data_IF_856232528808
#
_entry.id   IF_856232528808
#
_cell.length_a   1.000
_cell.length_b   1.000
_cell.length_c   1.000
_cell.angle_alpha   90.00
_cell.angle_beta   90.00
_cell.angle_gamma   90.00
#
_symmetry.space_group_name_H-M   'P 1'
#
loop_
_entity.id
_entity.type
_entity.pdbx_description
1 polymer ?
#
# COMPACT_ATOMS: atom_id res chain seq x y z
N UNK A 1 -16.06 35.76 101.35
CA UNK A 1 -16.25 34.65 100.23
C UNK A 1 -15.67 34.88 98.96
N UNK A 2 -15.06 34.11 98.79
CA UNK A 2 -14.23 33.70 97.31
C UNK A 2 -14.26 32.18 97.45
N UNK A 3 -15.19 31.38 96.86
CA UNK A 3 -14.91 29.82 96.73
C UNK A 3 -14.33 30.10 95.01
N UNK A 4 -13.02 29.13 94.84
CA UNK A 4 -12.85 28.68 93.84
C UNK A 4 -12.78 27.81 92.73
N UNK A 5 -13.44 27.64 91.59
CA UNK A 5 -13.94 26.41 91.34
C UNK A 5 -12.82 25.80 90.19
N UNK A 6 -12.31 24.42 90.29
CA UNK A 6 -11.95 23.99 89.42
C UNK A 6 -12.60 23.87 87.96
N UNK A 7 -11.63 23.76 87.09
CA UNK A 7 -12.11 23.30 85.46
C UNK A 7 -12.52 21.91 85.27
N UNK A 8 -13.32 21.51 84.92
CA UNK A 8 -13.97 19.89 84.41
C UNK A 8 -12.72 19.49 83.64
N UNK A 9 -12.24 18.56 83.32
CA UNK A 9 -11.64 17.36 82.67
C UNK A 9 -12.97 17.46 81.50
N UNK A 10 -12.63 18.08 80.08
CA UNK A 10 -13.25 17.35 79.02
C UNK A 10 -13.26 15.59 78.27
N UNK A 11 -14.03 15.30 78.20
CA UNK A 11 -14.92 13.64 78.36
C UNK A 11 -14.26 13.08 76.73
N UNK A 12 -13.49 11.80 77.01
CA UNK A 12 -12.28 11.38 76.29
C UNK A 12 -13.34 10.22 74.81
N UNK A 13 -14.19 10.77 74.32
CA UNK A 13 -15.26 10.28 73.34
C UNK A 13 -14.65 10.57 71.85
N UNK A 14 -13.61 11.61 72.08
CA UNK A 14 -13.56 12.07 70.36
C UNK A 14 -12.33 11.14 69.39
N UNK A 15 -11.89 10.09 70.03
CA UNK A 15 -10.70 9.20 69.55
C UNK A 15 -10.99 8.06 68.41
N UNK A 16 -12.17 7.69 68.34
CA UNK A 16 -12.73 6.28 67.52
C UNK A 16 -13.28 6.78 66.34
N UNK A 17 -13.36 7.54 65.24
CA UNK A 17 -13.81 7.97 64.49
C UNK A 17 -13.28 7.83 62.83
N UNK A 18 -11.82 7.94 63.07
CA UNK A 18 -10.69 7.97 62.10
C UNK A 18 -9.70 6.68 61.82
N UNK A 19 -10.42 5.49 61.31
CA UNK A 19 -9.17 4.59 60.96
C UNK A 19 -10.52 3.23 60.33
N UNK A 20 -11.03 4.20 59.27
CA UNK A 20 -11.94 3.55 57.87
C UNK A 20 -11.16 3.20 57.27
N UNK A 21 -10.67 2.48 56.98
CA UNK A 21 -10.35 1.65 55.50
C UNK A 21 -9.87 2.51 54.22
N UNK A 22 -9.18 2.88 53.66
CA UNK A 22 -8.59 3.30 52.68
C UNK A 22 -8.29 2.36 51.89
N UNK A 23 -8.15 1.36 52.15
CA UNK A 23 -7.32 0.05 51.20
C UNK A 23 -7.68 -0.35 50.30
N UNK A 24 -9.32 -0.18 50.27
CA UNK A 24 -9.86 -1.05 49.30
C UNK A 24 -9.52 0.07 47.37
N UNK A 25 -9.74 0.75 47.75
CA UNK A 25 -9.40 1.81 46.48
C UNK A 25 -8.95 1.34 45.45
N UNK A 26 -7.43 1.14 45.80
CA UNK A 26 -6.13 0.99 45.07
C UNK A 26 -6.57 -0.29 44.17
N UNK A 27 -6.92 -1.25 44.81
CA UNK A 27 -7.49 -2.49 44.04
C UNK A 27 -7.99 -2.52 42.71
N UNK A 28 -9.28 -1.64 42.73
CA UNK A 28 -10.62 -1.45 41.99
C UNK A 28 -9.68 -0.77 40.28
N UNK A 29 -8.85 -0.03 40.89
CA UNK A 29 -8.42 1.11 40.29
C UNK A 29 -6.97 0.28 39.63
N UNK A 30 -5.76 -0.57 39.76
CA UNK A 30 -5.35 -1.32 38.77
C UNK A 30 -5.69 -2.35 37.89
N UNK A 31 -6.86 -2.66 38.74
CA UNK A 31 -7.64 -3.96 37.27
C UNK A 31 -8.82 -2.98 36.26
N UNK A 32 -8.98 -1.89 36.54
CA UNK A 32 -10.00 -1.15 35.34
C UNK A 32 -8.21 -0.65 34.44
N UNK A 33 -7.24 -0.15 35.07
CA UNK A 33 -6.23 0.58 34.33
C UNK A 33 -5.76 -0.72 33.43
N UNK A 34 -5.88 -1.94 33.56
CA UNK A 34 -4.98 -2.98 33.23
C UNK A 34 -6.00 -3.06 31.86
N UNK A 35 -7.53 -3.30 31.93
CA UNK A 35 -8.72 -3.74 31.13
C UNK A 35 -8.40 -2.37 30.30
N UNK A 36 -8.57 -1.38 30.46
CA UNK A 36 -7.94 -0.14 29.61
C UNK A 36 -6.88 -0.13 28.90
N UNK A 37 -5.74 -0.82 29.13
CA UNK A 37 -4.74 -0.32 28.61
C UNK A 37 -5.24 -2.27 27.34
N UNK A 38 -5.92 -2.85 27.90
CA UNK A 38 -5.89 -3.77 26.67
C UNK A 38 -6.79 -3.87 25.86
N UNK A 39 -7.61 -3.25 26.39
CA UNK A 39 -9.17 -2.19 25.12
C UNK A 39 -8.21 -1.75 23.95
N UNK A 40 -7.51 -0.58 24.22
CA UNK A 40 -6.68 0.49 24.01
C UNK A 40 -5.56 -0.65 23.03
N UNK A 41 -4.82 -1.98 23.52
CA UNK A 41 -4.64 -2.31 22.41
C UNK A 41 -4.83 -3.42 21.26
N UNK A 42 -6.24 -4.03 21.47
CA UNK A 42 -7.15 -4.70 21.42
C UNK A 42 -7.89 -3.43 19.51
N UNK A 43 -8.13 -2.20 20.11
CA UNK A 43 -8.72 -1.32 19.42
C UNK A 43 -7.55 -0.51 18.30
N UNK A 44 -5.80 -0.67 18.81
CA UNK A 44 -4.82 -0.22 18.10
C UNK A 44 -4.77 -0.65 17.05
N UNK A 45 -4.69 0.00 15.89
CA UNK A 45 -4.85 -0.02 14.46
C UNK A 45 -3.18 -0.76 14.47
N UNK A 46 -2.97 -1.43 14.74
CA UNK A 46 -1.59 -2.13 14.70
C UNK A 46 -1.30 -2.91 13.43
N UNK A 47 -2.71 -3.11 12.36
CA UNK A 47 -2.74 -3.97 11.33
C UNK A 47 -2.89 -2.98 9.93
N UNK A 48 -2.81 -1.77 9.67
CA UNK A 48 -3.22 -1.27 8.64
C UNK A 48 -1.46 -0.06 8.53
N UNK A 49 -0.43 -0.65 8.21
CA UNK A 49 0.40 -0.05 7.58
C UNK A 49 0.21 -0.34 6.40
N UNK A 50 -0.08 0.82 5.84
CA UNK A 50 -0.24 0.52 4.31
C UNK A 50 1.05 0.82 3.58
N UNK A 51 1.54 0.20 2.54
CA UNK A 51 2.49 0.23 2.55
C UNK A 51 3.06 1.32 1.96
N UNK A 52 4.64 1.87 2.45
CA UNK A 52 5.29 3.03 1.73
C UNK A 52 4.82 3.53 0.44
N UNK A 53 4.96 2.54 -0.42
CA UNK A 53 5.03 2.38 -1.85
C UNK A 53 4.46 1.54 -2.37
N UNK A 54 3.84 1.06 -3.68
CA UNK A 54 3.71 -0.27 -4.60
C UNK A 54 5.07 -0.16 -5.63
N UNK A 55 5.41 -1.35 -5.80
CA UNK A 55 6.84 -1.49 -6.64
C UNK A 55 6.02 -2.02 -8.07
N UNK A 56 6.08 -1.19 -9.28
CA UNK A 56 6.03 -1.42 -10.57
C UNK A 56 7.06 -1.95 -10.76
N UNK A 57 6.65 -3.08 -11.84
CA UNK A 57 8.05 -4.10 -12.37
C UNK A 57 7.82 -3.99 -13.81
N UNK A 58 8.16 -3.89 -14.69
CA UNK A 58 7.91 -4.44 -16.36
C UNK A 58 9.39 -5.15 -16.49
N UNK A 59 9.00 -6.74 -16.81
CA UNK A 59 9.59 -8.03 -17.38
C UNK A 59 9.55 -8.20 -18.58
N UNK A 60 10.85 -8.60 -19.62
CA UNK A 60 10.59 -9.12 -20.47
C UNK A 60 10.20 -10.87 -19.89
N UNK A 61 8.74 -11.37 -20.55
CA UNK A 61 7.97 -12.40 -20.29
C UNK A 61 9.05 -13.80 -20.75
N UNK A 62 9.59 -13.63 -21.74
CA UNK A 62 10.59 -14.83 -22.31
C UNK A 62 11.78 -15.21 -21.43
N UNK A 63 12.24 -14.07 -21.25
CA UNK A 63 13.49 -14.66 -20.19
C UNK A 63 13.49 -14.23 -18.78
N UNK A 64 12.42 -13.48 -17.93
CA UNK A 64 12.58 -12.74 -16.85
C UNK A 64 12.93 -11.64 -16.49
N UNK A 65 13.86 -11.19 -17.63
CA UNK A 65 14.71 -9.48 -17.62
C UNK A 65 13.97 -8.27 -17.18
N UNK A 66 14.26 -8.18 -15.98
CA UNK A 66 13.65 -6.93 -15.36
C UNK A 66 14.04 -5.46 -16.82
N UNK A 67 13.16 -4.76 -16.98
CA UNK A 67 13.12 -4.00 -18.09
C UNK A 67 12.88 -2.41 -17.38
N UNK A 68 12.16 -2.46 -16.06
CA UNK A 68 11.94 -1.24 -15.61
C UNK A 68 11.30 -1.77 -14.37
N UNK A 69 11.41 -0.73 -13.37
CA UNK A 69 11.07 -0.99 -11.77
C UNK A 69 10.96 0.36 -11.26
N UNK A 70 10.24 1.07 -10.38
CA UNK A 70 9.89 2.33 -10.18
C UNK A 70 8.74 2.23 -8.53
N UNK A 71 8.70 2.64 -7.78
CA UNK A 71 8.16 2.69 -6.49
C UNK A 71 6.75 3.67 -6.91
N UNK A 72 5.45 3.53 -6.83
CA UNK A 72 4.66 4.27 -7.13
C UNK A 72 3.76 4.24 -5.98
N UNK A 73 3.29 5.74 -5.58
CA UNK A 73 1.99 5.80 -4.75
C UNK A 73 0.81 5.16 -5.34
N UNK A 74 -0.01 5.34 -4.24
CA UNK A 74 -1.77 4.86 -4.17
C UNK A 74 -2.22 6.03 -5.02
N UNK A 75 -2.83 6.17 -6.15
CA UNK A 75 -3.86 7.26 -6.96
C UNK A 75 -2.60 7.37 -8.26
N UNK A 76 -1.23 7.47 -8.23
CA UNK A 76 -0.67 7.02 -9.84
C UNK A 76 -0.55 6.78 -10.77
N UNK A 77 -0.29 6.77 -12.22
CA UNK A 77 -0.67 6.33 -12.91
C UNK A 77 0.14 5.65 -13.93
N UNK A 78 -0.07 5.09 -14.92
CA UNK A 78 1.05 4.46 -15.72
C UNK A 78 -0.25 4.74 -17.16
N UNK A 79 0.91 4.60 -17.96
CA UNK A 79 -0.19 5.24 -19.72
C UNK A 79 0.42 4.22 -20.44
N UNK A 80 0.04 3.78 -21.10
CA UNK A 80 -0.06 2.46 -22.26
C UNK A 80 -0.58 3.07 -23.61
N UNK A 81 0.56 3.14 -24.47
CA UNK A 81 0.29 4.25 -25.74
C UNK A 81 0.81 2.89 -26.82
N UNK A 82 -0.02 2.61 -27.91
CA UNK A 82 0.20 1.25 -29.00
C UNK A 82 -0.96 1.68 -30.03
N UNK A 83 -1.28 0.95 -30.76
CA UNK A 83 -1.34 1.14 -32.53
C UNK A 83 -2.49 0.15 -32.31
N UNK A 84 -3.80 0.29 -32.84
CA UNK A 84 -4.46 -0.81 -32.69
C UNK A 84 -4.43 -1.26 -34.37
N UNK A 85 -3.96 -2.50 -34.83
CA UNK A 85 -4.08 -3.04 -36.08
C UNK A 85 -5.25 -2.97 -36.81
N UNK A 86 -6.33 -3.18 -35.85
CA UNK A 86 -7.67 -3.53 -36.64
C UNK A 86 -8.34 -2.27 -37.64
N UNK A 87 -7.79 -1.26 -36.99
CA UNK A 87 -8.36 0.37 -37.11
C UNK A 87 -7.45 1.44 -37.74
N UNK A 88 -5.83 0.88 -37.06
CA UNK A 88 -4.62 1.48 -37.60
C UNK A 88 -5.38 3.05 -36.91
N UNK A 89 -5.25 2.84 -35.51
CA UNK A 89 -6.14 4.20 -34.19
C UNK A 89 -4.67 4.07 -33.73
N UNK A 90 -3.88 4.92 -32.82
CA UNK A 90 -3.63 4.89 -31.81
C UNK A 90 -4.37 5.06 -30.32
N UNK A 91 -3.80 4.26 -29.39
CA UNK A 91 -4.89 4.05 -28.03
C UNK A 91 -3.81 4.12 -27.01
N UNK A 92 -4.36 4.99 -25.89
CA UNK A 92 -4.00 5.29 -25.05
C UNK A 92 -5.00 4.53 -24.10
N UNK A 93 -4.16 3.96 -23.18
CA UNK A 93 -4.86 2.84 -21.54
C UNK A 93 -4.30 3.50 -20.30
N UNK A 94 -4.51 4.26 -19.60
CA UNK A 94 -4.22 4.86 -18.44
C UNK A 94 -4.53 3.99 -17.52
N UNK A 95 -3.67 3.78 -16.52
CA UNK A 95 -3.88 2.77 -15.34
C UNK A 95 -3.95 3.67 -13.79
N UNK A 96 -4.47 3.10 -12.78
CA UNK A 96 -4.12 4.03 -11.69
C UNK A 96 -3.41 2.96 -10.93
N UNK A 97 -3.17 3.19 -9.75
CA UNK A 97 -2.08 1.91 -8.85
C UNK A 97 -4.01 2.62 -7.77
N UNK A 98 -4.20 1.16 -7.16
CA UNK A 98 -5.41 1.72 -6.19
C UNK A 98 -5.67 0.15 -5.29
N UNK A 99 -4.93 0.14 -4.54
CA UNK A 99 -5.12 -1.16 -3.03
C UNK A 99 -4.40 -2.09 -3.71
N UNK A 100 -3.04 -1.75 -4.12
CA UNK A 100 -2.20 -2.13 -5.08
C UNK A 100 -2.36 -3.47 -6.39
N UNK A 101 -3.83 -2.80 -6.79
CA UNK A 101 -3.77 -3.39 -8.01
C UNK A 101 -3.27 -2.27 -9.46
N UNK A 102 -4.05 -2.93 -10.35
CA UNK A 102 -3.62 -1.79 -11.85
C UNK A 102 -4.85 -1.27 -12.27
N UNK A 103 -5.45 -0.41 -12.19
CA UNK A 103 -6.71 -0.41 -12.58
C UNK A 103 -7.21 0.69 -13.59
N UNK A 104 -7.66 0.13 -14.66
CA UNK A 104 -7.88 0.88 -15.87
C UNK A 104 -8.88 1.89 -15.54
N UNK A 105 -9.01 2.81 -15.97
CA UNK A 105 -9.87 3.81 -15.47
C UNK A 105 -9.67 4.64 -16.63
N UNK A 106 -9.50 4.58 -17.80
CA UNK A 106 -8.89 5.30 -19.39
C UNK A 106 -8.65 4.42 -20.12
N UNK A 107 -9.54 4.99 -21.22
CA UNK A 107 -8.85 4.21 -22.34
C UNK A 107 -9.52 4.96 -23.71
N UNK A 108 -8.73 5.73 -24.73
CA UNK A 108 -8.38 6.75 -25.81
C UNK A 108 -8.07 5.98 -27.42
N UNK A 109 -9.08 5.73 -27.76
CA UNK A 109 -9.30 5.74 -29.15
C UNK A 109 -9.06 7.36 -30.45
N UNK A 110 -7.97 7.40 -30.18
CA UNK A 110 -7.35 8.94 -31.00
C UNK A 110 -8.04 8.89 -32.18
N UNK A 111 -8.81 10.32 -32.48
CA UNK A 111 -9.20 10.75 -34.04
C UNK A 111 -7.64 10.96 -34.74
N UNK A 112 -7.53 10.54 -35.91
CA UNK A 112 -5.80 10.48 -36.50
C UNK A 112 -6.00 11.43 -37.65
N UNK A 113 -7.07 12.88 -37.07
CA UNK A 113 -6.82 14.43 -37.62
C UNK A 113 -7.01 15.28 -36.78
N UNK A 114 -6.78 14.54 -35.21
CA UNK A 114 -6.90 15.18 -33.74
C UNK A 114 -7.87 15.97 -33.49
N UNK A 115 -9.22 15.98 -33.73
CA UNK A 115 -10.30 15.95 -32.83
C UNK A 115 -10.85 15.68 -32.08
N UNK A 116 -11.59 16.01 -31.09
CA UNK A 116 -11.97 15.66 -30.00
C UNK A 116 -12.59 14.20 -29.66
N UNK A 117 -12.34 13.45 -28.96
CA UNK A 117 -12.82 11.84 -28.94
C UNK A 117 -14.54 12.18 -28.53
N UNK A 118 -15.34 11.34 -29.30
CA UNK A 118 -16.68 11.01 -28.25
C UNK A 118 -16.34 10.39 -27.23
N UNK A 119 -16.96 11.07 -25.88
CA UNK A 119 -16.98 9.90 -24.49
C UNK A 119 -18.13 9.10 -25.35
N UNK A 120 -17.67 8.25 -24.39
CA UNK A 120 -19.00 6.96 -24.20
C UNK A 120 -18.82 6.35 -23.14
N UNK A 121 -19.88 5.72 -22.70
CA UNK A 121 -20.09 5.07 -21.70
C UNK A 121 -18.89 3.98 -21.73
N UNK A 122 -18.81 3.79 -19.84
CA UNK A 122 -17.71 2.56 -19.69
C UNK A 122 -18.56 0.95 -20.78
N UNK A 123 -19.83 0.98 -20.41
CA UNK A 123 -20.63 -0.22 -20.69
C UNK A 123 -20.20 -0.58 -22.46
N UNK A 124 -20.35 0.03 -23.08
CA UNK A 124 -19.85 0.41 -24.81
C UNK A 124 -18.46 -0.02 -24.62
N UNK A 125 -17.44 0.23 -24.26
CA UNK A 125 -16.16 -0.04 -24.56
C UNK A 125 -15.69 -1.30 -25.25
N UNK A 126 -16.34 -2.42 -24.61
CA UNK A 126 -16.02 -3.91 -25.43
C UNK A 126 -16.89 -4.05 -26.86
N UNK A 127 -17.87 -3.39 -27.03
CA UNK A 127 -18.47 -3.60 -28.45
C UNK A 127 -17.81 -2.54 -29.22
N UNK A 128 -17.79 -0.87 -28.94
CA UNK A 128 -16.62 -0.11 -29.29
C UNK A 128 -15.18 -0.76 -30.24
N UNK A 129 -14.44 -1.27 -29.26
CA UNK A 129 -13.43 -1.99 -29.64
C UNK A 129 -13.45 -3.03 -30.84
N UNK A 130 -14.96 -3.53 -30.97
CA UNK A 130 -14.78 -4.04 -32.34
C UNK A 130 -15.66 -3.41 -33.22
N UNK A 131 -16.39 -2.15 -33.29
CA UNK A 131 -16.83 -1.45 -34.44
C UNK A 131 -15.62 -0.40 -35.11
N UNK A 132 -15.06 0.08 -34.07
CA UNK A 132 -13.99 1.18 -34.85
C UNK A 132 -13.99 2.23 -34.60
N UNK A 133 -13.15 3.34 -34.82
CA UNK A 133 -13.18 4.61 -34.92
C UNK A 133 -12.98 5.31 -33.57
N UNK A 134 -12.73 6.33 -33.27
CA UNK A 134 -12.15 7.26 -32.40
C UNK A 134 -13.52 7.26 -31.45
N UNK A 135 -12.68 7.34 -30.18
CA UNK A 135 -13.32 7.15 -28.61
C UNK A 135 -12.74 7.52 -27.82
N UNK A 136 -13.50 8.06 -26.34
CA UNK A 136 -12.63 8.40 -24.78
C UNK A 136 -13.83 7.58 -24.05
N UNK A 137 -13.09 6.42 -23.04
CA UNK A 137 -14.23 5.99 -22.16
C UNK A 137 -13.29 6.58 -20.48
N UNK A 138 -14.22 6.66 -19.86
CA UNK A 138 -13.44 7.25 -18.79
C UNK A 138 -14.23 6.44 -17.30
N UNK A 139 -13.40 6.38 -16.13
CA UNK A 139 -14.74 5.48 -14.96
C UNK A 139 -14.75 4.11 -15.19
N UNK A 140 -13.55 3.74 -15.72
CA UNK A 140 -13.24 2.16 -15.74
C UNK A 140 -12.75 1.86 -14.56
N UNK A 141 -13.07 0.75 -14.17
CA UNK A 141 -13.18 -0.21 -13.04
C UNK A 141 -12.46 -1.21 -13.26
N UNK A 142 -12.24 -1.73 -14.30
CA UNK A 142 -11.38 -3.01 -14.58
C UNK A 142 -10.12 -3.12 -13.51
N UNK A 143 -10.03 -4.11 -12.63
CA UNK A 143 -8.90 -3.74 -12.17
C UNK A 143 -7.61 -5.27 -12.38
N UNK A 144 -6.35 -5.30 -12.51
CA UNK A 144 -5.32 -6.11 -13.02
C UNK A 144 -4.38 -6.38 -11.96
N UNK A 145 -4.35 -7.76 -11.48
CA UNK A 145 -2.89 -7.59 -10.81
C UNK A 145 -1.91 -7.55 -11.32
N UNK A 146 -1.65 -8.14 -12.92
CA UNK A 146 -0.96 -8.28 -13.59
C UNK A 146 -1.21 -7.65 -14.99
N UNK A 147 -0.53 -7.43 -15.90
CA UNK A 147 -0.84 -6.99 -17.92
C UNK A 147 0.06 -7.85 -18.28
N UNK A 148 -0.23 -8.36 -19.25
CA UNK A 148 0.89 -8.75 -20.25
C UNK A 148 0.34 -7.64 -21.76
N UNK A 149 1.92 -7.40 -22.30
CA UNK A 149 1.44 -6.33 -23.38
C UNK A 149 2.50 -7.50 -24.52
N UNK A 150 1.97 -7.67 -25.72
CA UNK A 150 2.20 -8.17 -26.96
C UNK A 150 3.16 -7.36 -27.90
N UNK A 151 4.79 -7.26 -28.24
CA UNK A 151 4.73 -6.20 -29.20
C UNK A 151 4.49 -6.41 -30.64
N UNK A 152 3.32 -6.25 -31.35
CA UNK A 152 2.84 -6.26 -32.08
C UNK A 152 4.16 -5.47 -33.47
N UNK A 153 3.53 -5.51 -34.84
CA UNK A 153 4.10 -5.15 -35.63
C UNK A 153 3.68 -3.37 -35.84
N UNK A 154 2.29 -3.29 -36.23
CA UNK A 154 1.87 -1.99 -35.92
C UNK A 154 2.07 -1.27 -34.73
N UNK A 155 3.00 0.27 -35.25
CA UNK A 155 3.17 0.95 -34.20
C UNK A 155 4.45 0.85 -33.62
N UNK A 156 4.71 1.58 -32.13
CA UNK A 156 5.80 1.64 -31.47
C UNK A 156 5.05 1.66 -29.94
N UNK A 157 4.95 0.44 -29.62
CA UNK A 157 4.07 0.58 -27.85
C UNK A 157 4.89 1.22 -27.01
N UNK A 158 4.37 1.89 -26.56
CA UNK A 158 5.38 2.10 -25.23
C UNK A 158 4.64 2.80 -23.73
N UNK A 159 5.47 2.45 -22.73
CA UNK A 159 4.91 2.64 -21.66
C UNK A 159 5.41 3.76 -20.44
N UNK A 160 4.49 5.09 -20.17
CA UNK A 160 5.44 6.27 -19.88
C UNK A 160 4.79 5.96 -18.44
N UNK A 161 5.42 6.21 -17.31
CA UNK A 161 5.75 6.12 -16.24
C UNK A 161 6.32 7.49 -15.52
N UNK A 162 5.45 8.27 -14.89
CA UNK A 162 6.36 9.88 -14.76
C UNK A 162 6.73 10.38 -15.92
N UNK A 163 7.97 10.39 -15.84
CA UNK A 163 9.12 11.29 -16.75
C UNK A 163 9.70 9.91 -17.70
N UNK A 164 9.25 8.75 -17.04
CA UNK A 164 10.04 7.91 -17.87
C UNK A 164 9.41 7.33 -19.11
N UNK A 165 9.86 7.16 -19.79
CA UNK A 165 9.11 6.60 -21.22
C UNK A 165 9.71 5.23 -21.97
N UNK A 166 9.13 4.29 -22.17
CA UNK A 166 10.01 2.50 -22.01
C UNK A 166 9.21 2.57 -23.64
N UNK A 167 10.19 2.43 -24.93
CA UNK A 167 9.67 1.99 -25.88
C UNK A 167 9.90 0.21 -26.12
N UNK A 168 8.47 0.07 -25.82
CA UNK A 168 8.73 -1.94 -25.88
C UNK A 168 9.24 -2.73 -26.98
N UNK A 169 9.79 -1.92 -28.04
CA UNK A 169 9.77 -2.65 -28.83
C UNK A 169 11.75 -2.84 -29.19
N UNK A 170 12.15 -1.81 -28.75
CA UNK A 170 13.56 -1.61 -28.38
C UNK A 170 14.28 -2.32 -27.63
N UNK A 171 13.22 -2.33 -26.36
CA UNK A 171 13.51 -3.95 -24.99
C UNK A 171 13.22 -5.05 -25.48
N UNK A 172 12.32 -5.52 -26.59
CA UNK A 172 11.98 -6.87 -26.22
C UNK A 172 11.57 -7.30 -27.96
N UNK A 173 12.01 -6.40 -28.82
CA UNK A 173 11.65 -6.78 -30.19
C UNK A 173 10.11 -7.08 -31.01
N UNK A 174 9.95 -7.09 -31.69
CA UNK A 174 8.42 -7.88 -32.24
C UNK A 174 8.38 -9.37 -31.88
N UNK A 175 7.45 -9.25 -31.88
CA UNK A 175 6.70 -10.62 -31.13
C UNK A 175 7.05 -11.06 -29.60
N UNK A 176 7.87 -9.74 -29.06
CA UNK A 176 8.21 -10.23 -27.31
C UNK A 176 7.07 -9.65 -26.79
N UNK A 177 7.14 -10.04 -25.50
CA UNK A 177 6.03 -9.95 -24.62
C UNK A 177 6.94 -9.24 -22.94
N UNK A 178 5.97 -7.87 -22.68
CA UNK A 178 6.43 -7.41 -21.22
C UNK A 178 5.17 -7.67 -20.36
N UNK A 179 5.44 -7.89 -19.36
CA UNK A 179 4.89 -8.08 -18.07
C UNK A 179 4.96 -6.93 -17.16
N UNK A 180 3.98 -6.43 -16.92
CA UNK A 180 3.37 -5.05 -15.92
C UNK A 180 2.82 -5.90 -14.51
N UNK A 181 3.19 -5.67 -13.59
CA UNK A 181 2.66 -6.31 -12.05
C UNK A 181 2.77 -5.10 -11.11
N UNK A 182 2.32 -4.99 -10.08
CA UNK A 182 2.58 -4.35 -8.86
C UNK A 182 3.04 -5.48 -7.79
N UNK A 183 3.79 -5.05 -6.64
CA UNK A 183 3.84 -5.24 -5.94
C UNK A 183 3.70 -4.50 -4.39
N UNK A 184 3.47 -5.51 -3.13
CA UNK A 184 3.20 -4.61 -2.04
C UNK A 184 4.95 -4.71 -1.55
N UNK A 185 5.47 -5.65 -1.97
CA UNK A 185 6.96 -6.09 -1.25
C UNK A 185 7.86 -5.19 -1.39
N UNK A 186 8.62 -4.63 0.19
CA UNK A 186 9.81 -3.90 0.16
C UNK A 186 10.93 -4.96 -1.35
N UNK A 187 11.65 -3.87 -1.86
CA UNK A 187 12.80 -4.36 -3.05
C UNK A 187 13.49 -5.36 -2.70
N UNK A 188 14.22 -5.65 -1.60
CA UNK A 188 15.14 -6.16 -0.88
C UNK A 188 14.41 -7.44 -1.23
N UNK A 189 13.21 -7.92 -1.08
CA UNK A 189 12.01 -9.56 -1.28
C UNK A 189 12.48 -9.73 -2.60
N UNK A 190 12.06 -8.90 -3.82
CA UNK A 190 12.12 -8.60 -4.95
C UNK A 190 13.19 -9.13 -5.77
N UNK A 191 14.35 -8.43 -5.15
CA UNK A 191 15.67 -9.01 -5.62
C UNK A 191 15.94 -10.53 -5.76
N UNK A 192 15.75 -10.71 -4.00
CA UNK A 192 15.63 -12.46 -3.61
C UNK A 192 15.01 -13.27 -4.67
N UNK A 193 13.71 -12.73 -4.98
CA UNK A 193 13.12 -13.75 -6.01
C UNK A 193 13.89 -13.34 -7.18
N UNK A 194 14.16 -12.55 -7.67
CA UNK A 194 14.74 -12.22 -9.12
C UNK A 194 16.40 -12.68 -9.27
N UNK A 195 17.02 -13.48 -8.00
CA UNK A 195 18.51 -13.68 -7.86
C UNK A 195 18.26 -14.92 -6.79
N UNK A 196 17.97 -16.13 -7.04
CA UNK A 196 18.09 -17.18 -6.22
C UNK A 196 19.57 -17.56 -6.18
N UNK A 197 20.20 -16.89 -5.10
CA UNK A 197 21.82 -17.21 -4.84
C UNK A 197 23.19 -16.36 -4.38
N UNK A 198 22.54 -15.07 -4.49
CA UNK A 198 23.48 -14.70 -4.07
C UNK A 198 23.85 -14.00 -2.47
N UNK A 199 24.19 -14.29 -2.24
CA UNK A 199 24.86 -14.60 -0.52
C UNK A 199 23.98 -14.84 0.58
N UNK A 200 24.98 -15.21 2.00
CA UNK A 200 23.89 -15.51 3.05
C UNK A 200 23.96 -14.39 3.69
N UNK A 201 23.01 -14.21 4.58
CA UNK A 201 23.29 -12.77 6.10
C UNK A 201 23.81 -13.67 7.00
N UNK A 202 24.98 -13.11 7.72
CA UNK A 202 25.45 -13.69 8.74
C UNK A 202 24.28 -13.42 9.97
N UNK A 203 24.56 -15.28 10.69
CA UNK A 203 23.51 -15.05 11.93
C UNK A 203 23.77 -13.60 12.56
N UNK A 204 23.18 -12.66 12.91
CA UNK A 204 23.17 -12.03 14.60
C UNK A 204 22.84 -12.98 15.47
N UNK A 205 23.86 -13.89 16.17
CA UNK A 205 23.72 -14.66 17.59
C UNK A 205 24.00 -13.69 18.68
N UNK A 206 22.32 -12.91 18.72
CA UNK A 206 22.56 -11.87 20.24
C UNK A 206 22.00 -13.51 21.41
N UNK A 207 23.69 -13.27 21.69
CA UNK A 207 23.57 -14.09 22.81
C UNK A 207 23.65 -13.68 24.17
N UNK A 208 22.28 -14.01 24.67
CA UNK A 208 22.24 -13.79 26.19
C UNK A 208 22.55 -15.00 27.10
N UNK A 209 23.85 -14.10 27.90
CA UNK A 209 24.04 -14.89 29.05
C UNK A 209 24.64 -13.79 29.86
N UNK A 210 24.32 -13.32 31.00
CA UNK A 210 24.38 -12.59 32.08
C UNK A 210 25.14 -13.42 32.96
N UNK A 211 26.13 -13.29 33.66
CA UNK A 211 26.85 -13.58 35.42
C UNK A 211 27.96 -12.48 35.43
N UNK A 212 27.99 -11.40 36.07
CA UNK A 212 28.12 -11.62 37.79
C UNK A 212 29.64 -12.42 38.43
N UNK A 213 29.58 -11.38 39.16
CA UNK A 213 30.83 -11.66 40.41
C UNK A 213 32.20 -10.86 40.31
N UNK A 214 32.61 -10.16 40.82
CA UNK A 214 33.59 -10.32 42.30
C UNK A 214 34.98 -10.79 42.02
N UNK A 215 35.93 -10.06 42.20
CA UNK A 215 37.16 -10.55 42.89
C UNK A 215 38.25 -9.44 41.60
#
# INVERSE_FOLDING_TARGET
>A
MCASARPDAAPNWQREVLQGDGSDKGIVRRRCLTYLILLIFLLSPIGLMEPACYILTLQDEENGRLIYSSCLDEGESVFYEWRNSLFGLNVTEIFFVENGSLVLREIIYHDPYGNPEPLVDPADVEHLCHEGGPFHAVNLSRAYGEVSFMVGEAGKPRIVVRDAILDLKEEVGFGGRVMMRLSNRPLTSALNSLMPGLLPIPHLEVNTRAARAKG
#
